data_IF_938623467442
#
_entry.id   IF_938623467442
#
_cell.length_a   1.000
_cell.length_b   1.000
_cell.length_c   1.000
_cell.angle_alpha   90.00
_cell.angle_beta   90.00
_cell.angle_gamma   90.00
#
_symmetry.space_group_name_H-M   'P 1'
#
loop_
_entity.id
_entity.type
_entity.pdbx_description
1 polymer ?
#
# COMPACT_ATOMS: atom_id res chain seq x y z
N UNK A 1 -12.99 -15.62 0.91
CA UNK A 1 -12.74 -14.65 2.14
C UNK A 1 -10.90 -15.09 2.20
N UNK A 2 -10.38 -16.20 2.36
CA UNK A 2 -8.95 -16.58 2.06
C UNK A 2 -8.52 -15.74 0.39
N UNK A 3 -9.10 -15.89 -0.63
CA UNK A 3 -9.25 -15.17 -2.28
C UNK A 3 -9.20 -13.65 -1.51
N UNK A 4 -9.63 -13.02 -0.94
CA UNK A 4 -9.52 -11.69 -1.12
C UNK A 4 -8.24 -10.98 0.18
N UNK A 5 -7.93 -12.14 1.04
CA UNK A 5 -6.57 -11.72 1.13
C UNK A 5 -5.69 -11.76 0.49
N UNK A 6 -5.27 -12.91 -0.17
CA UNK A 6 -4.23 -13.46 -1.73
C UNK A 6 -4.38 -12.09 -2.17
N UNK A 7 -5.76 -11.39 -3.02
CA UNK A 7 -5.73 -10.88 -4.08
C UNK A 7 -4.96 -9.17 -3.09
N UNK A 8 -5.01 -8.54 -2.02
CA UNK A 8 -5.02 -7.46 -1.25
C UNK A 8 -3.36 -7.75 -1.48
N UNK A 9 -3.02 -8.52 -0.73
CA UNK A 9 -1.42 -8.89 -0.36
C UNK A 9 -0.85 -8.82 -2.03
N UNK A 10 -1.25 -9.37 -2.90
CA UNK A 10 -1.23 -9.29 -3.93
C UNK A 10 -0.83 -7.77 -4.45
N UNK A 11 -2.02 -7.42 -4.68
CA UNK A 11 -2.02 -6.14 -5.07
C UNK A 11 -0.99 -5.21 -4.23
N UNK A 12 -0.22 -5.42 -3.08
CA UNK A 12 0.66 -4.69 -2.43
C UNK A 12 1.60 -4.90 -3.38
N UNK A 13 2.25 -5.98 -2.94
CA UNK A 13 3.69 -6.32 -3.90
C UNK A 13 3.55 -6.19 -5.47
N UNK A 14 2.52 -5.85 -6.39
CA UNK A 14 2.56 -5.56 -7.54
C UNK A 14 2.49 -4.29 -7.33
N UNK A 15 1.69 -3.54 -6.85
CA UNK A 15 1.71 -2.40 -7.00
C UNK A 15 3.66 -1.46 -6.54
N UNK A 16 3.66 -2.28 -5.49
CA UNK A 16 4.93 -1.82 -4.38
C UNK A 16 6.38 -2.04 -4.93
N UNK A 17 6.09 -3.01 -6.04
CA UNK A 17 8.10 -3.34 -6.43
C UNK A 17 8.25 -2.37 -7.66
N UNK A 18 7.22 -2.62 -8.49
CA UNK A 18 7.45 -0.96 -9.43
C UNK A 18 7.83 0.54 -8.36
N UNK A 19 6.83 0.70 -7.76
CA UNK A 19 6.87 2.23 -7.21
C UNK A 19 8.27 2.42 -6.15
N UNK A 20 8.70 1.22 -5.86
CA UNK A 20 9.98 1.42 -5.15
C UNK A 20 11.65 0.79 -5.88
N UNK A 21 11.02 0.17 -7.12
CA UNK A 21 12.07 -0.04 -7.90
C UNK A 21 12.10 1.24 -8.84
N UNK A 22 10.93 2.15 -9.01
CA UNK A 22 11.20 3.39 -9.64
C UNK A 22 11.64 4.59 -8.87
N UNK A 23 11.47 4.35 -7.35
CA UNK A 23 12.00 5.12 -6.51
C UNK A 23 13.89 5.21 -6.13
N UNK A 24 14.01 3.75 -5.84
CA UNK A 24 15.60 3.01 -6.07
C UNK A 24 16.63 3.69 -6.74
N UNK A 25 15.73 3.46 -8.84
CA UNK A 25 16.63 3.85 -9.57
C UNK A 25 16.51 5.39 -10.20
N UNK A 26 15.48 5.91 -9.20
CA UNK A 26 15.36 7.80 -9.77
C UNK A 26 14.65 7.85 -10.99
N UNK A 27 13.79 7.02 -11.13
CA UNK A 27 12.90 6.76 -12.75
C UNK A 27 12.65 8.24 -13.04
N UNK A 28 12.74 9.23 -14.25
CA UNK A 28 11.57 10.23 -14.50
C UNK A 28 10.26 10.54 -13.95
N UNK A 29 9.53 9.43 -13.68
CA UNK A 29 8.22 9.23 -13.95
C UNK A 29 8.25 8.96 -11.87
N UNK A 30 8.69 8.92 -11.41
CA UNK A 30 8.86 8.48 -9.57
C UNK A 30 9.30 10.06 -9.39
N UNK A 31 10.37 10.52 -9.78
CA UNK A 31 10.99 12.08 -10.04
C UNK A 31 9.75 12.92 -10.26
N UNK A 32 8.59 12.51 -10.99
CA UNK A 32 7.38 13.86 -11.32
C UNK A 32 6.44 13.18 -10.44
N UNK A 33 6.26 12.34 -9.91
CA UNK A 33 5.37 11.63 -9.04
C UNK A 33 5.69 12.04 -7.68
N UNK A 34 7.10 11.91 -6.74
CA UNK A 34 7.38 11.79 -5.69
C UNK A 34 8.25 12.84 -5.27
N UNK A 35 8.70 13.55 -6.51
CA UNK A 35 9.93 14.73 -6.51
C UNK A 35 10.98 13.95 -6.40
N UNK A 36 12.07 15.03 -6.18
CA UNK A 36 13.48 14.90 -5.84
C UNK A 36 13.89 13.56 -5.42
N UNK A 37 15.11 12.96 -5.11
CA UNK A 37 15.98 12.17 -4.12
C UNK A 37 16.49 12.89 -2.97
N UNK A 38 15.30 13.16 -1.88
CA UNK A 38 15.72 13.44 -0.60
C UNK A 38 15.69 12.67 0.76
N UNK A 39 15.75 12.96 1.49
CA UNK A 39 16.10 12.38 2.78
C UNK A 39 14.16 11.81 2.99
N UNK A 40 13.30 12.24 2.84
CA UNK A 40 12.26 12.32 3.11
C UNK A 40 11.21 11.06 1.94
N UNK A 41 11.49 11.13 0.79
CA UNK A 41 11.67 10.12 0.18
C UNK A 41 12.29 9.37 -0.18
N UNK A 42 13.36 8.69 0.53
CA UNK A 42 13.52 8.15 1.51
C UNK A 42 13.58 6.97 2.13
N UNK A 43 12.66 7.88 3.35
CA UNK A 43 12.12 7.65 4.79
C UNK A 43 10.90 6.69 3.86
N UNK A 44 10.38 7.35 3.41
CA UNK A 44 8.94 7.21 2.35
C UNK A 44 8.87 5.67 1.46
N UNK A 45 10.13 5.49 0.72
CA UNK A 45 10.78 4.28 0.48
C UNK A 45 11.06 3.05 0.94
N UNK A 46 11.43 3.30 2.20
CA UNK A 46 11.48 2.60 3.56
C UNK A 46 10.37 1.84 4.34
N UNK A 47 9.58 2.83 3.96
CA UNK A 47 7.70 2.36 4.74
C UNK A 47 7.16 1.85 3.44
N UNK A 48 7.67 1.95 2.00
CA UNK A 48 6.55 1.13 1.30
C UNK A 48 7.06 -0.29 0.87
N UNK A 49 9.15 -0.54 0.88
CA UNK A 49 9.53 -1.47 1.57
C UNK A 49 9.21 -2.69 2.31
N UNK A 50 8.96 -2.15 3.45
CA UNK A 50 8.35 -2.74 4.82
C UNK A 50 6.85 -3.11 4.87
N UNK A 51 6.04 -2.03 3.87
CA UNK A 51 4.51 -2.85 3.71
C UNK A 51 4.96 -4.14 2.17
N UNK A 52 5.83 -3.69 1.49
CA UNK A 52 5.60 -4.72 0.35
C UNK A 52 6.32 -6.29 1.16
N UNK A 53 7.40 -5.80 2.07
CA UNK A 53 8.13 -7.37 2.68
C UNK A 53 7.21 -8.15 3.36
N UNK A 54 6.37 -7.57 4.12
CA UNK A 54 5.45 -7.84 4.78
C UNK A 54 4.31 -9.04 4.08
N UNK A 55 3.81 -7.76 3.26
CA UNK A 55 2.88 -8.04 2.15
C UNK A 55 3.46 -9.60 1.97
N UNK A 56 4.72 -9.85 1.29
CA UNK A 56 5.04 -10.98 0.44
C UNK A 56 5.21 -12.15 1.76
N UNK A 57 5.96 -11.62 2.78
CA UNK A 57 5.69 -12.80 3.82
C UNK A 57 4.42 -13.20 4.04
N UNK A 58 3.40 -12.34 4.16
CA UNK A 58 2.35 -12.96 4.14
C UNK A 58 1.49 -13.70 2.97
N UNK A 59 2.03 -13.57 2.29
CA UNK A 59 1.09 -14.64 1.29
C UNK A 59 1.64 -16.20 1.37
N UNK A 60 3.08 -16.29 1.73
CA UNK A 60 3.41 -17.58 1.58
C UNK A 60 2.72 -18.05 3.44
N UNK A 61 2.80 -17.70 4.16
CA UNK A 61 1.66 -17.57 5.97
C UNK A 61 0.73 -16.62 5.42
N UNK A 62 -0.57 -16.60 5.48
CA UNK A 62 -1.68 -15.68 5.70
C UNK A 62 -2.22 -16.15 7.31
N UNK A 63 -2.04 -14.68 7.81
CA UNK A 63 -2.78 -14.68 9.26
C UNK A 63 -3.97 -13.50 9.11
N UNK A 64 -4.91 -13.90 8.76
CA UNK A 64 -6.12 -12.90 8.90
C UNK A 64 -6.01 -11.90 9.83
N UNK A 65 -5.90 -11.76 11.36
CA UNK A 65 -5.23 -10.54 12.04
C UNK A 65 -4.01 -9.60 11.67
N UNK A 66 -3.44 -10.41 11.34
CA UNK A 66 -2.11 -9.65 10.78
C UNK A 66 -2.35 -9.01 9.52
N UNK A 67 -2.57 -9.42 8.64
CA UNK A 67 -3.03 -8.91 7.60
C UNK A 67 -4.65 -7.81 7.51
N UNK A 68 -5.44 -7.86 8.55
CA UNK A 68 -6.34 -6.89 8.81
C UNK A 68 -5.46 -5.67 9.56
N UNK A 69 -4.41 -5.90 10.03
CA UNK A 69 -3.51 -4.63 10.76
C UNK A 69 -2.78 -4.06 9.93
N UNK A 70 -2.24 -4.71 8.57
CA UNK A 70 -1.36 -4.12 7.79
C UNK A 70 -2.07 -3.41 6.83
N UNK A 71 -3.56 -3.75 6.59
CA UNK A 71 -4.42 -3.25 5.47
C UNK A 71 -4.78 -1.97 6.20
N UNK A 72 -5.46 -2.10 7.46
CA UNK A 72 -5.88 -0.98 7.80
C UNK A 72 -5.08 0.19 8.07
N UNK A 73 -3.88 0.14 8.57
CA UNK A 73 -2.86 1.49 8.13
C UNK A 73 -2.75 1.78 6.95
N UNK A 74 -2.35 0.94 5.82
CA UNK A 74 -2.87 1.04 4.61
C UNK A 74 -4.03 2.33 3.97
N UNK A 75 -4.97 1.84 4.55
CA UNK A 75 -6.42 2.45 4.41
C UNK A 75 -6.28 3.62 4.89
N UNK A 76 -5.61 4.21 6.30
CA UNK A 76 -6.23 5.05 6.85
C UNK A 76 -4.22 6.45 6.06
N UNK A 77 -3.27 5.94 5.80
CA UNK A 77 -2.30 6.97 5.54
C UNK A 77 -2.70 7.31 3.81
N UNK A 78 -3.30 6.17 3.03
CA UNK A 78 -3.66 6.43 1.77
C UNK A 78 -4.80 7.54 1.71
N UNK A 79 -5.93 7.58 3.00
CA UNK A 79 -7.05 8.20 2.32
C UNK A 79 -6.30 9.66 3.36
N UNK A 80 -5.34 9.33 4.06
CA UNK A 80 -4.75 11.23 4.07
C UNK A 80 -3.62 11.66 3.48
N UNK A 81 -3.45 10.84 2.55
CA UNK A 81 -2.40 11.46 1.74
C UNK A 81 -2.75 12.59 0.23
N UNK A 82 -4.21 12.38 -0.26
CA UNK A 82 -4.78 13.88 -0.62
C UNK A 82 -4.68 14.96 0.26
N UNK A 83 -5.01 14.98 1.40
CA UNK A 83 -4.85 16.40 2.38
C UNK A 83 -3.57 16.65 2.86
N UNK A 84 -2.58 15.83 2.94
CA UNK A 84 -1.00 15.87 3.45
C UNK A 84 -0.58 16.35 2.15
N UNK A 85 -0.54 15.95 0.94
CA UNK A 85 -0.42 16.79 -0.67
C UNK A 85 -0.65 17.80 -0.97
N UNK A 86 -1.91 18.04 -0.39
CA UNK A 86 -2.91 19.00 -0.82
C UNK A 86 -3.49 18.94 -2.36
N UNK A 87 -3.48 17.77 -2.58
CA UNK A 87 -3.75 17.42 -4.20
C UNK A 87 -4.77 16.32 -4.32
N UNK A 88 -5.74 16.38 -5.28
CA UNK A 88 -6.95 15.29 -5.24
C UNK A 88 -6.41 14.95 -6.32
N UNK A 89 -5.90 15.53 -7.47
CA UNK A 89 -5.85 15.31 -8.81
C UNK A 89 -3.98 14.93 -9.22
N UNK A 90 -3.49 13.72 -8.14
CA UNK A 90 -1.72 13.32 -8.40
C UNK A 90 -2.11 12.23 -8.85
N UNK A 91 -1.16 11.58 -9.52
CA UNK A 91 -0.90 10.48 -9.72
C UNK A 91 -1.03 9.32 -8.87
N UNK A 92 -0.16 9.39 -7.72
CA UNK A 92 0.11 8.68 -6.71
C UNK A 92 -1.46 8.68 -5.52
N UNK A 93 -2.20 9.62 -5.65
CA UNK A 93 -3.27 9.70 -4.68
C UNK A 93 -4.24 8.72 -5.40
N UNK A 94 -4.58 8.96 -6.80
CA UNK A 94 -5.40 8.77 -7.56
C UNK A 94 -5.32 6.81 -7.73
N UNK A 95 -4.13 6.02 -7.32
CA UNK A 95 -3.89 4.92 -7.52
C UNK A 95 -3.83 4.00 -6.12
N UNK A 96 -3.63 5.09 -5.03
CA UNK A 96 -3.97 5.14 -3.47
C UNK A 96 -5.32 4.91 -2.82
N UNK A 97 -6.37 5.55 -3.60
CA UNK A 97 -8.44 5.61 -3.84
C UNK A 97 -8.44 4.63 -4.08
N UNK A 98 -7.73 4.29 -5.33
CA UNK A 98 -8.11 3.05 -6.03
C UNK A 98 -7.98 1.24 -5.13
N UNK A 99 -6.88 1.68 -4.49
CA UNK A 99 -6.45 0.24 -3.83
C UNK A 99 -7.32 0.67 -2.43
N UNK A 100 -7.32 1.65 -1.98
CA UNK A 100 -8.54 1.74 -0.98
C UNK A 100 -9.69 0.82 -0.65
N UNK A 101 -10.27 1.23 -2.26
CA UNK A 101 -11.52 0.38 -2.11
C UNK A 101 -11.17 -0.73 -1.84
N UNK A 102 -10.54 -1.88 -2.74
CA UNK A 102 -10.26 -3.13 -2.78
C UNK A 102 -9.61 -3.52 -1.64
N UNK A 103 -9.02 -2.81 -0.62
CA UNK A 103 -8.40 -3.27 0.67
C UNK A 103 -9.56 -2.84 2.32
N UNK A 104 -10.55 -1.82 1.93
CA UNK A 104 -11.62 -1.74 3.03
C UNK A 104 -12.30 -3.14 2.56
N UNK A 105 -13.08 -3.59 0.99
CA UNK A 105 -13.50 -4.31 0.81
C UNK A 105 -13.15 -6.05 1.88
N UNK A 106 -11.55 -6.02 1.56
CA UNK A 106 -11.00 -7.51 2.33
C UNK A 106 -11.40 -7.13 3.76
N UNK A 107 -11.00 -6.14 4.18
CA UNK A 107 -11.61 -5.63 5.67
C UNK A 107 -12.98 -5.96 6.20
N UNK A 108 -13.92 -5.74 5.21
CA UNK A 108 -15.57 -6.32 5.78
C UNK A 108 -15.60 -7.10 5.37
N UNK A 109 -14.35 -8.39 4.34
CA UNK A 109 -14.85 -9.31 4.45
C UNK A 109 -14.28 -9.93 5.42
N UNK A 110 -13.19 -10.12 5.73
CA UNK A 110 -12.61 -10.70 6.91
C UNK A 110 -13.28 -10.37 8.18
N UNK A 111 -13.92 -9.17 8.49
CA UNK A 111 -14.33 -9.15 9.51
C UNK A 111 -15.12 -9.61 10.83
N UNK A 112 -15.64 -11.21 10.13
CA UNK A 112 -16.41 -11.78 10.89
C UNK A 112 -15.11 -12.91 11.73
N UNK A 113 -14.74 -12.81 11.19
CA UNK A 113 -13.23 -13.87 11.25
C UNK A 113 -12.29 -13.52 12.59
N UNK A 114 -12.47 -11.71 12.58
CA UNK A 114 -11.56 -11.31 13.75
C UNK A 114 -12.53 -11.39 14.82
N UNK A 115 -13.64 -11.12 14.98
CA UNK A 115 -15.10 -11.06 15.85
C UNK A 115 -15.02 -12.69 16.94
N UNK A 116 -14.43 -13.85 15.55
CA UNK A 116 -14.50 -15.25 16.46
C UNK A 116 -13.22 -15.77 17.52
#
# INVERSE_FOLDING_TARGET
MHTMIIVSLLLNVVVLAPVCGGLLTKAPWARQSYGEATDARGILLAVYLAIGIVSALLLFRPDPPMVAALLVVQVVYKLCTPFTIGRLIHPVVLSNLAIVVVHAATLVSIWPVLRA
#
